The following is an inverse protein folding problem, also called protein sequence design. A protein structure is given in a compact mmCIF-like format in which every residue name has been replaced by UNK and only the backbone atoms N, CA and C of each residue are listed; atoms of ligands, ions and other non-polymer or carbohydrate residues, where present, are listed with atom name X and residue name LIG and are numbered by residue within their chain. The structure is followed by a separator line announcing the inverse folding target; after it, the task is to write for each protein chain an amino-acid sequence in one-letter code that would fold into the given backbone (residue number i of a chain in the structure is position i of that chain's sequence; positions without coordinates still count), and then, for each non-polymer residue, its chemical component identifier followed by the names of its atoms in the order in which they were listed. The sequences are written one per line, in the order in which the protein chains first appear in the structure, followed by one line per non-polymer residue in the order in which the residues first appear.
data_IF_056334254680
#
_entry.id   IF_056334254680
#
_cell.length_a   1.000
_cell.length_b   1.000
_cell.length_c   1.000
_cell.angle_alpha   90.00
_cell.angle_beta   90.00
_cell.angle_gamma   90.00
#
_symmetry.space_group_name_H-M   'P 1'
#
loop_
_entity.id
_entity.type
_entity.pdbx_description
1 polymer ?
#
# COMPACT_ATOMS: atom_id res chain seq x y z
N UNK A 1 26.73 -4.87 9.80
CA UNK A 1 28.13 -5.52 8.95
C UNK A 1 28.72 -4.49 10.08
N UNK A 2 29.75 -3.52 10.18
CA UNK A 2 30.43 -2.27 10.91
C UNK A 2 30.03 -2.62 12.34
N UNK A 3 29.16 -2.29 12.85
CA UNK A 3 28.83 -3.26 13.99
C UNK A 3 29.80 -4.67 15.00
N UNK A 4 29.34 -5.41 13.96
CA UNK A 4 30.06 -7.15 14.05
C UNK A 4 31.16 -7.41 13.64
N UNK A 5 31.57 -6.55 12.90
CA UNK A 5 33.15 -6.20 12.76
C UNK A 5 33.34 -5.01 11.74
N UNK A 6 34.85 -4.15 11.99
CA UNK A 6 35.25 -2.86 11.06
C UNK A 6 35.40 -3.49 9.87
N UNK A 7 34.86 -2.74 9.05
CA UNK A 7 34.99 -2.45 7.64
C UNK A 7 36.28 -2.59 6.84
N UNK A 8 37.10 -4.02 6.14
CA UNK A 8 38.31 -3.17 5.73
C UNK A 8 38.18 -1.97 4.46
N UNK A 9 38.82 -1.19 4.01
CA UNK A 9 39.06 -0.19 3.12
C UNK A 9 38.90 -1.08 1.89
N UNK A 10 39.50 -2.15 1.37
CA UNK A 10 39.44 -3.00 0.16
C UNK A 10 38.12 -4.06 0.27
N UNK A 11 37.05 -4.28 1.54
CA UNK A 11 36.13 -5.16 1.84
C UNK A 11 34.76 -4.09 0.83
N UNK A 12 33.21 -4.77 0.39
CA UNK A 12 32.34 -4.06 -0.04
C UNK A 12 32.77 -3.16 -1.09
N UNK A 13 33.64 -2.78 -2.22
CA UNK A 13 33.83 -1.78 -2.95
C UNK A 13 33.21 -1.50 -3.88
N UNK A 14 31.94 -2.54 -4.50
CA UNK A 14 30.68 -2.46 -4.78
C UNK A 14 29.79 -1.65 -4.01
N UNK A 15 30.06 -0.86 -2.72
CA UNK A 15 28.97 -0.46 -1.46
C UNK A 15 29.66 1.05 -1.30
N UNK A 16 31.19 1.04 -1.91
CA UNK A 16 31.85 2.33 -1.62
C UNK A 16 31.43 3.68 -1.44
N UNK A 17 30.04 4.09 -2.70
CA UNK A 17 29.42 5.45 -2.29
C UNK A 17 28.63 5.11 -0.95
N UNK A 18 28.14 4.19 -0.41
CA UNK A 18 27.11 4.05 0.49
C UNK A 18 28.17 3.97 1.80
N UNK A 19 29.47 3.60 1.76
CA UNK A 19 30.15 3.40 3.31
C UNK A 19 30.64 5.35 3.07
N UNK A 20 30.86 5.84 2.09
CA UNK A 20 31.27 7.08 2.19
C UNK A 20 30.57 8.07 2.57
N UNK A 21 29.01 7.73 2.12
CA UNK A 21 27.91 8.81 2.71
C UNK A 21 27.48 8.30 4.42
N UNK A 22 28.32 7.03 4.99
CA UNK A 22 28.39 6.95 6.50
C UNK A 22 29.20 8.00 7.23
N UNK A 23 30.56 7.75 6.43
CA UNK A 23 31.56 8.45 6.74
C UNK A 23 31.08 9.72 6.59
N UNK A 24 30.33 10.43 5.55
CA UNK A 24 29.62 11.99 5.58
C UNK A 24 28.93 12.33 6.81
N UNK A 25 28.57 11.36 7.38
CA UNK A 25 27.62 11.27 8.29
C UNK A 25 28.07 11.37 9.34
N UNK A 26 29.39 10.93 9.89
CA UNK A 26 29.80 10.50 11.03
C UNK A 26 29.60 9.42 11.57
N UNK A 27 28.56 8.52 10.80
CA UNK A 27 28.52 7.26 11.27
C UNK A 27 29.70 6.00 11.70
N UNK A 28 30.40 6.34 9.97
CA UNK A 28 31.39 5.72 10.30
C UNK A 28 32.71 6.66 10.24
N UNK A 29 33.89 5.89 10.78
CA UNK A 29 35.17 6.42 11.28
C UNK A 29 36.21 5.50 10.56
N UNK A 30 37.11 6.11 9.58
CA UNK A 30 38.09 5.81 9.28
C UNK A 30 39.82 6.13 10.63
N UNK A 31 39.79 4.24 10.78
CA UNK A 31 41.12 4.15 11.79
C UNK A 31 42.16 3.01 10.97
N UNK A 32 43.38 2.59 10.83
CA UNK A 32 43.72 2.35 10.59
C UNK A 32 43.45 1.01 9.44
N UNK A 33 43.42 1.86 8.58
CA UNK A 33 42.36 2.07 7.38
C UNK A 33 41.18 0.92 7.24
N UNK A 34 40.93 0.79 8.28
CA UNK A 34 39.38 0.31 8.73
C UNK A 34 38.23 1.10 8.53
N UNK A 35 36.85 0.79 8.35
CA UNK A 35 35.69 1.56 8.86
C UNK A 35 35.24 1.24 9.53
N UNK A 36 35.37 1.90 11.17
CA UNK A 36 34.81 1.65 12.39
C UNK A 36 33.61 2.61 12.64
N UNK A 37 32.48 1.87 13.35
CA UNK A 37 31.61 2.44 13.51
C UNK A 37 31.31 3.40 14.81
N UNK A 38 30.67 4.47 15.20
CA UNK A 38 30.87 5.29 15.85
C UNK A 38 29.55 4.86 16.87
N UNK A 39 29.54 4.05 17.80
CA UNK A 39 28.31 3.77 18.52
C UNK A 39 27.94 5.06 19.37
N UNK A 40 28.18 5.88 19.35
CA UNK A 40 27.72 6.84 20.24
C UNK A 40 26.22 7.61 19.52
N UNK A 41 26.94 7.88 18.07
CA UNK A 41 25.70 8.12 17.12
C UNK A 41 24.80 7.18 16.31
N UNK A 42 25.00 6.03 16.02
CA UNK A 42 24.63 5.52 15.52
C UNK A 42 23.57 4.24 16.51
N UNK A 43 23.61 4.66 17.99
CA UNK A 43 22.95 3.55 18.79
C UNK A 43 21.41 3.79 18.03
N UNK A 44 21.01 5.05 18.39
CA UNK A 44 19.97 5.29 18.25
C UNK A 44 18.95 4.57 16.76
N UNK A 45 19.98 5.17 15.62
CA UNK A 45 19.74 4.99 14.52
C UNK A 45 19.44 2.64 14.15
N UNK A 46 20.17 2.17 15.31
CA UNK A 46 20.22 0.63 15.20
C UNK A 46 18.63 0.02 16.76
N UNK A 47 18.81 0.89 17.72
CA UNK A 47 17.20 0.75 18.42
C UNK A 47 15.88 0.94 17.59
N UNK A 48 16.07 1.93 16.60
CA UNK A 48 14.92 2.21 15.20
C UNK A 48 14.71 1.25 14.24
N UNK A 49 15.65 0.46 14.06
CA UNK A 49 15.78 -0.28 13.08
C UNK A 49 15.15 -1.61 13.20
N UNK A 50 14.49 -2.21 12.10
CA UNK A 50 13.64 -3.37 12.13
C UNK A 50 13.95 -3.80 10.67
N UNK A 51 14.33 -5.16 10.49
CA UNK A 51 14.66 -6.05 9.86
C UNK A 51 13.41 -6.08 8.30
N UNK A 52 12.32 -5.70 9.65
CA UNK A 52 11.11 -6.26 8.32
C UNK A 52 10.32 -4.43 7.87
N UNK A 53 11.18 -3.83 8.34
CA UNK A 53 10.73 -2.18 7.91
C UNK A 53 9.03 -1.84 8.76
N UNK A 54 8.88 -2.39 9.80
CA UNK A 54 7.75 -2.90 10.65
C UNK A 54 7.42 -1.36 11.27
N UNK A 55 6.81 -0.42 11.13
CA UNK A 55 6.77 0.77 11.97
C UNK A 55 5.64 0.83 13.22
N UNK A 56 5.75 1.84 13.67
CA UNK A 56 5.37 1.81 15.43
C UNK A 56 4.22 1.00 15.78
N UNK A 57 4.04 -0.22 16.31
CA UNK A 57 2.85 -1.00 17.21
C UNK A 57 2.41 0.21 17.99
N UNK A 58 1.31 -0.60 18.50
CA UNK A 58 -0.24 -0.02 19.40
C UNK A 58 -0.02 -1.27 20.07
N UNK A 59 0.27 -0.97 21.37
CA UNK A 59 0.07 -1.91 22.57
C UNK A 59 -1.21 -2.43 22.89
N UNK A 60 -1.47 -3.62 22.94
CA UNK A 60 -2.98 -4.59 23.40
C UNK A 60 -3.08 -4.21 25.12
N UNK A 61 -3.81 -4.27 25.37
CA UNK A 61 -4.19 -4.24 26.71
C UNK A 61 -6.15 -5.18 27.22
N UNK A 62 -5.71 -6.45 28.45
CA UNK A 62 -6.93 -6.93 28.60
C UNK A 62 -6.94 -6.71 29.94
N UNK A 63 -7.58 -6.80 30.80
CA UNK A 63 -7.79 -6.65 32.43
C UNK A 63 -6.45 -5.80 32.81
N UNK A 64 -5.51 -4.86 31.94
CA UNK A 64 -4.32 -4.20 32.73
C UNK A 64 -3.45 -4.93 32.94
N UNK A 65 -3.43 -6.20 31.65
CA UNK A 65 -2.14 -6.58 30.99
C UNK A 65 -1.57 -6.57 29.76
N UNK A 66 -0.34 -6.37 28.95
CA UNK A 66 -0.71 -6.32 27.83
C UNK A 66 -0.79 -7.93 27.08
N UNK A 67 -1.24 -8.05 26.42
CA UNK A 67 -1.80 -9.57 25.87
C UNK A 67 -1.29 -9.32 24.01
N UNK A 68 -0.66 -8.66 23.87
CA UNK A 68 -0.32 -8.42 22.23
C UNK A 68 0.08 -7.03 21.75
N UNK A 69 0.47 -6.87 20.64
CA UNK A 69 0.61 -5.54 19.74
C UNK A 69 0.10 -5.62 18.22
N UNK A 70 -0.42 -4.40 17.55
CA UNK A 70 -0.84 -4.54 16.21
C UNK A 70 0.26 -3.55 15.74
N UNK A 71 0.26 -3.23 14.28
CA UNK A 71 1.48 -2.62 14.07
C UNK A 71 0.56 -1.65 12.90
N UNK A 72 0.90 -0.25 13.17
CA UNK A 72 0.43 1.07 11.94
C UNK A 72 0.97 0.34 10.57
N UNK A 73 -0.06 0.89 9.49
CA UNK A 73 -1.53 1.67 10.03
C UNK A 73 -2.89 0.80 10.57
N UNK A 74 -2.88 -0.67 9.93
CA UNK A 74 -3.45 -1.48 10.32
C UNK A 74 -4.21 -1.81 11.55
N UNK A 75 -3.11 -1.01 12.58
CA UNK A 75 -3.91 -1.19 13.51
C UNK A 75 -4.63 0.25 14.24
N UNK A 76 -5.26 1.14 13.38
CA UNK A 76 -6.08 2.02 13.10
C UNK A 76 -7.56 1.39 12.36
N UNK A 77 -7.59 0.13 11.85
CA UNK A 77 -8.39 -0.21 11.22
C UNK A 77 -9.09 -1.31 12.77
N UNK A 78 -8.08 -2.08 12.79
CA UNK A 78 -8.64 -2.92 13.76
C UNK A 78 -8.98 -2.85 15.30
N UNK A 79 -8.31 -1.53 15.63
CA UNK A 79 -8.09 -1.31 17.14
C UNK A 79 -8.71 0.27 17.16
N UNK A 80 -9.38 0.50 16.38
CA UNK A 80 -10.62 2.06 16.59
C UNK A 80 -11.31 1.60 17.54
N UNK A 81 -11.82 3.00 18.22
CA UNK A 81 -13.06 2.38 19.40
C UNK A 81 -14.04 1.65 18.71
N UNK A 82 -14.50 1.16 19.73
CA UNK A 82 -15.88 -0.36 19.34
C UNK A 82 -15.70 -0.78 18.26
N UNK A 83 -14.24 -1.35 17.84
CA UNK A 83 -14.08 -2.11 17.08
C UNK A 83 -13.99 -3.76 17.45
N UNK A 84 -14.39 -4.50 17.07
CA UNK A 84 -14.31 -6.70 17.36
C UNK A 84 -13.49 -6.41 16.72
N UNK A 85 -12.44 -6.57 17.83
CA UNK A 85 -10.93 -7.61 17.64
C UNK A 85 -10.99 -8.93 18.32
N UNK A 86 -9.91 -9.67 17.04
CA UNK A 86 -10.23 -11.17 17.14
C UNK A 86 -8.94 -11.50 17.51
N UNK A 87 -8.59 -11.90 19.14
CA UNK A 87 -7.26 -12.68 19.58
C UNK A 87 -7.57 -13.78 19.78
N UNK A 88 -6.89 -14.62 19.15
CA UNK A 88 -6.94 -16.15 19.61
C UNK A 88 -7.75 -17.24 19.22
N UNK A 89 -8.96 -16.22 18.34
CA UNK A 89 -10.03 -16.65 17.72
C UNK A 89 -11.68 -16.32 18.79
N UNK A 90 -11.09 -15.91 19.77
CA UNK A 90 -11.95 -15.02 21.11
C UNK A 90 -12.22 -13.46 20.61
N UNK A 91 -13.41 -12.97 20.90
CA UNK A 91 -13.67 -12.26 20.08
C UNK A 91 -13.89 -10.48 21.82
N UNK A 92 -13.23 -9.45 21.44
CA UNK A 92 -12.82 -8.74 22.30
C UNK A 92 -13.50 -7.14 21.31
N UNK A 93 -14.93 -6.21 22.62
CA UNK A 93 -14.31 -5.29 22.36
C UNK A 93 -13.64 -4.07 22.42
N UNK A 94 -13.09 -3.27 21.53
CA UNK A 94 -11.95 -1.93 22.27
C UNK A 94 -12.92 -0.94 22.64
N UNK A 95 -12.26 -0.59 23.75
CA UNK A 95 -13.40 0.23 24.63
C UNK A 95 -12.41 1.82 24.73
N UNK A 96 -11.16 1.87 24.31
CA UNK A 96 -9.98 2.60 24.47
C UNK A 96 -9.17 2.62 23.63
N UNK A 97 -9.17 3.62 22.71
CA UNK A 97 -7.81 3.48 21.54
C UNK A 97 -7.30 4.67 21.60
N UNK A 98 -5.52 5.04 21.92
CA UNK A 98 -5.06 6.34 22.40
C UNK A 98 -3.86 6.35 21.13
N UNK A 99 -4.50 7.15 20.52
CA UNK A 99 -3.22 7.38 19.32
C UNK A 99 -3.90 8.73 18.58
N UNK A 100 -2.70 9.66 18.22
CA UNK A 100 -1.01 9.79 18.44
C UNK A 100 -0.03 9.93 19.84
N UNK A 101 -0.95 10.58 20.60
CA UNK A 101 -0.32 10.99 21.70
C UNK A 101 0.00 9.89 22.73
N UNK A 102 -0.83 8.34 23.06
CA UNK A 102 -0.26 7.13 23.39
C UNK A 102 -0.12 6.26 22.34
N UNK A 103 0.64 5.16 22.65
CA UNK A 103 0.32 4.22 21.73
C UNK A 103 -0.43 2.77 22.27
N UNK A 104 -1.78 2.19 22.54
CA UNK A 104 -2.25 1.64 23.27
C UNK A 104 -3.98 1.33 22.42
N UNK A 105 -4.00 0.25 22.81
CA UNK A 105 -5.58 0.09 22.82
C UNK A 105 -6.42 -1.01 24.16
N UNK A 106 -7.63 -0.84 24.52
CA UNK A 106 -7.72 -1.60 25.81
C UNK A 106 -9.19 -2.29 25.36
N UNK A 107 -9.30 -3.44 25.56
CA UNK A 107 -10.15 -4.32 25.18
C UNK A 107 -10.45 -4.94 26.13
N UNK A 108 -12.28 -5.44 25.44
CA UNK A 108 -12.91 -5.53 27.13
C UNK A 108 -13.74 -7.33 26.78
N UNK A 109 -14.14 -7.85 27.32
CA UNK A 109 -14.63 -9.32 27.07
C UNK A 109 -16.11 -9.18 26.51
N UNK A 110 -16.54 -9.72 25.38
CA UNK A 110 -17.92 -9.61 24.86
C UNK A 110 -18.69 -10.74 24.92
N UNK A 111 -19.69 -11.07 24.82
CA UNK A 111 -20.58 -12.30 24.59
C UNK A 111 -19.52 -13.38 23.40
N UNK A 112 -19.34 -14.67 24.28
CA UNK A 112 -18.24 -15.45 23.17
C UNK A 112 -19.15 -15.76 21.27
N UNK A 113 -20.55 -15.78 21.72
CA UNK A 113 -21.53 -15.41 20.23
C UNK A 113 -21.92 -14.25 19.82
N UNK A 114 -21.49 -13.10 20.08
CA UNK A 114 -21.42 -12.30 19.70
C UNK A 114 -21.83 -12.06 17.65
N UNK A 115 -22.40 -11.88 17.56
CA UNK A 115 -22.16 -12.34 16.03
C UNK A 115 -21.54 -11.52 14.37
N UNK A 116 -21.59 -10.05 15.18
CA UNK A 116 -20.73 -8.98 14.51
C UNK A 116 -19.25 -9.54 14.66
N UNK A 117 -18.78 -8.72 13.54
CA UNK A 117 -16.77 -7.48 13.58
C UNK A 117 -17.49 -7.08 12.69
N UNK A 118 -16.09 -6.20 13.19
CA UNK A 118 -16.48 -4.61 12.50
C UNK A 118 -15.25 -4.50 11.10
N UNK A 119 -15.52 -3.78 10.06
CA UNK A 119 -14.50 -3.83 9.33
C UNK A 119 -14.59 -1.84 9.01
N UNK A 120 -12.99 -1.08 9.13
CA UNK A 120 -13.18 0.07 9.03
C UNK A 120 -13.57 0.06 7.70
N UNK A 121 -13.88 1.97 7.33
CA UNK A 121 -14.07 2.44 6.23
C UNK A 121 -12.73 3.85 7.02
N UNK A 122 -12.27 3.54 4.99
CA UNK A 122 -11.19 4.36 5.08
C UNK A 122 -10.79 5.12 3.67
N UNK A 123 -9.86 6.31 4.15
CA UNK A 123 -9.78 6.86 2.50
C UNK A 123 -7.83 7.02 2.67
N UNK A 124 -7.64 6.72 1.48
CA UNK A 124 -5.99 6.94 1.14
C UNK A 124 -6.23 8.43 -0.07
N UNK A 125 -5.28 9.10 0.76
CA UNK A 125 -4.91 10.42 -0.43
C UNK A 125 -3.18 10.11 -0.70
N UNK A 126 -2.68 10.01 -2.52
CA UNK A 126 -1.40 10.31 -2.54
C UNK A 126 -0.73 11.91 -2.90
N UNK A 127 0.09 12.68 -2.30
CA UNK A 127 0.78 13.71 -2.54
C UNK A 127 2.04 13.55 -3.02
N UNK A 128 2.53 13.78 -4.51
CA UNK A 128 3.54 13.72 -5.13
C UNK A 128 4.34 14.55 -4.07
N UNK A 129 5.67 14.41 -3.46
CA UNK A 129 6.57 15.78 -2.89
C UNK A 129 7.69 16.02 -3.61
N UNK A 130 8.27 15.05 -4.90
CA UNK A 130 9.40 15.10 -5.38
C UNK A 130 9.07 14.54 -6.49
N UNK A 131 9.17 14.69 -7.33
CA UNK A 131 9.85 13.82 -9.03
C UNK A 131 11.41 13.75 -9.18
N UNK A 132 11.43 12.26 -9.06
CA UNK A 132 12.68 12.13 -9.13
C UNK A 132 13.14 11.47 -10.77
N UNK A 133 12.30 10.45 -11.80
CA UNK A 133 12.79 10.43 -13.10
C UNK A 133 11.73 10.41 -13.83
N UNK A 134 11.46 10.50 -15.02
CA UNK A 134 10.22 10.80 -16.03
C UNK A 134 10.37 10.36 -17.00
N UNK A 135 9.81 9.22 -17.90
CA UNK A 135 9.63 8.27 -18.94
C UNK A 135 8.20 8.10 -19.61
N UNK A 136 8.32 7.70 -20.79
CA UNK A 136 7.58 7.03 -21.45
C UNK A 136 7.63 5.37 -21.65
N UNK A 137 6.67 5.02 -21.38
CA UNK A 137 6.50 3.34 -21.66
C UNK A 137 5.03 3.20 -22.48
N UNK A 138 5.28 2.84 -23.58
CA UNK A 138 4.12 2.61 -24.36
C UNK A 138 3.35 3.98 -24.89
N UNK A 139 4.26 5.32 -24.99
CA UNK A 139 3.48 6.16 -25.36
C UNK A 139 3.18 6.69 -23.71
N UNK A 140 2.40 5.85 -22.89
CA UNK A 140 2.08 6.98 -21.72
C UNK A 140 3.18 7.10 -20.82
N UNK A 141 3.11 8.72 -19.91
CA UNK A 141 3.87 9.16 -19.33
C UNK A 141 4.12 7.96 -17.64
N UNK A 142 5.53 7.90 -17.53
CA UNK A 142 5.37 7.08 -15.77
C UNK A 142 6.26 8.13 -14.78
N UNK A 143 6.40 8.49 -13.69
CA UNK A 143 6.80 9.13 -13.19
C UNK A 143 7.20 8.09 -11.90
N UNK A 144 9.10 8.22 -11.41
CA UNK A 144 9.22 7.44 -9.98
C UNK A 144 8.86 8.99 -9.49
N UNK A 145 8.64 9.17 -8.40
CA UNK A 145 8.81 10.19 -7.02
C UNK A 145 8.75 9.82 -5.99
N UNK A 146 8.90 10.44 -5.05
CA UNK A 146 8.54 10.88 -3.46
C UNK A 146 7.29 10.94 -3.01
N UNK A 147 6.53 10.24 -2.77
CA UNK A 147 5.04 10.44 -2.23
C UNK A 147 4.84 10.24 -0.82
N UNK A 148 3.95 11.36 -0.33
CA UNK A 148 3.32 11.41 0.88
C UNK A 148 2.42 10.49 0.91
N UNK A 149 1.70 9.80 1.42
CA UNK A 149 0.55 9.03 1.53
C UNK A 149 -0.17 9.37 2.63
N UNK A 150 -1.46 9.50 2.72
CA UNK A 150 -2.26 10.36 3.87
C UNK A 150 -3.42 9.38 3.64
N UNK A 151 -3.55 8.57 4.88
CA UNK A 151 -4.61 7.75 5.43
C UNK A 151 -5.34 8.15 6.34
N UNK A 152 -6.97 7.62 6.29
CA UNK A 152 -7.99 8.43 6.96
C UNK A 152 -8.78 7.10 7.66
N UNK A 153 -8.65 6.61 8.77
CA UNK A 153 -10.03 5.96 9.41
C UNK A 153 -10.88 7.12 9.53
N UNK A 154 -12.13 6.89 8.74
CA UNK A 154 -13.02 8.13 9.10
C UNK A 154 -14.18 6.87 9.69
N UNK A 155 -14.31 5.90 10.01
CA UNK A 155 -15.93 4.87 10.10
C UNK A 155 -15.75 3.59 10.08
N UNK A 156 -16.83 3.18 10.33
CA UNK A 156 -16.72 1.71 10.20
C UNK A 156 -17.85 0.52 10.25
N UNK A 157 -18.16 -0.14 9.67
CA UNK A 157 -19.51 -1.56 9.19
C UNK A 157 -19.42 -2.48 9.55
N UNK A 158 -20.75 -2.94 11.38
CA UNK A 158 -20.55 -4.11 11.21
C UNK A 158 -20.91 -5.21 10.35
N UNK A 159 -20.30 -5.77 10.20
CA UNK A 159 -21.12 -7.41 9.46
C UNK A 159 -21.03 -8.94 10.23
N UNK A 160 -22.15 -9.30 9.90
CA UNK A 160 -22.60 -10.74 10.58
C UNK A 160 -21.58 -11.76 10.21
N UNK A 161 -21.39 -12.69 10.99
CA UNK A 161 -20.13 -13.38 10.80
C UNK A 161 -20.99 -14.69 9.76
N UNK A 162 -20.63 -14.78 8.49
CA UNK A 162 -21.32 -15.84 7.56
C UNK A 162 -21.52 -14.84 6.53
N UNK A 163 -22.05 -13.84 6.59
CA UNK A 163 -22.61 -13.37 5.54
C UNK A 163 -21.07 -12.28 4.63
N UNK A 164 -21.00 -12.63 3.22
CA UNK A 164 -20.41 -12.18 2.39
C UNK A 164 -20.61 -10.03 2.39
N UNK A 165 -21.98 -10.00 2.33
CA UNK A 165 -22.01 -8.42 1.71
C UNK A 165 -22.35 -7.83 3.28
N UNK A 166 -21.74 -6.60 2.98
CA UNK A 166 -21.56 -5.53 3.85
C UNK A 166 -23.29 -5.14 4.17
N UNK A 167 -23.86 -5.62 5.30
CA UNK A 167 -24.93 -5.73 5.84
C UNK A 167 -24.73 -4.78 7.13
N UNK A 168 -24.63 -3.95 7.37
CA UNK A 168 -24.25 -3.26 8.48
C UNK A 168 -24.60 -1.29 8.16
N UNK A 169 -25.17 -0.52 9.16
CA UNK A 169 -25.49 0.58 9.31
C UNK A 169 -23.97 1.17 9.06
N UNK A 170 -23.20 2.38 8.15
CA UNK A 170 -22.36 3.05 8.55
C UNK A 170 -22.41 4.08 9.84
N UNK A 171 -21.29 3.71 10.51
CA UNK A 171 -20.99 4.24 11.99
C UNK A 171 -19.72 5.10 11.82
N UNK A 172 -19.92 6.40 11.29
CA UNK A 172 -18.98 7.67 11.24
C UNK A 172 -18.42 7.70 13.27
N UNK A 173 -17.11 8.08 13.25
CA UNK A 173 -16.65 8.06 14.06
C UNK A 173 -16.17 9.09 14.56
N UNK A 174 -16.53 9.49 15.79
CA UNK A 174 -16.34 11.01 16.10
C UNK A 174 -14.99 12.21 16.09
N UNK A 175 -13.81 11.75 15.99
CA UNK A 175 -13.07 12.31 15.38
C UNK A 175 -12.17 11.10 14.44
N UNK A 176 -12.06 11.16 13.27
CA UNK A 176 -11.31 10.15 12.53
C UNK A 176 -9.80 10.05 12.85
N UNK A 177 -9.19 8.92 12.45
CA UNK A 177 -7.43 8.40 12.79
C UNK A 177 -7.15 8.51 11.67
N UNK A 178 -6.00 9.27 11.85
CA UNK A 178 -5.24 9.67 10.61
C UNK A 178 -3.89 9.21 10.85
N UNK A 179 -3.22 8.72 9.81
CA UNK A 179 -2.06 7.93 9.31
C UNK A 179 -1.65 8.67 8.02
N UNK A 180 0.15 9.16 8.28
CA UNK A 180 0.81 9.50 7.05
C UNK A 180 2.25 9.13 7.31
N UNK A 181 2.26 9.05 6.01
CA UNK A 181 3.85 8.36 6.05
C UNK A 181 4.33 8.98 4.42
N UNK A 182 5.72 8.77 4.21
CA UNK A 182 6.70 9.20 2.68
C UNK A 182 6.99 7.88 2.80
N UNK A 183 6.76 7.67 1.42
CA UNK A 183 6.80 6.44 0.55
C UNK A 183 8.38 6.77 -0.55
N UNK A 184 8.47 5.85 -1.54
CA UNK A 184 9.00 6.36 -3.39
C UNK A 184 7.84 4.96 -3.76
N UNK A 185 6.99 5.77 -5.10
CA UNK A 185 6.46 5.27 -6.01
C UNK A 185 6.36 5.47 -6.89
N UNK A 186 6.05 4.93 -8.44
CA UNK A 186 5.51 5.41 -9.25
C UNK A 186 3.85 5.65 -9.98
N UNK A 187 3.78 6.41 -10.83
CA UNK A 187 2.29 7.47 -10.65
C UNK A 187 2.58 6.90 -12.49
N UNK A 188 1.13 6.63 -13.33
CA UNK A 188 0.76 6.88 -14.47
C UNK A 188 -0.42 7.37 -14.48
N UNK A 189 -0.85 7.61 -15.49
CA UNK A 189 -1.94 8.00 -16.24
C UNK A 189 -2.62 6.65 -17.22
N UNK A 190 -3.99 5.70 -16.48
CA UNK A 190 -4.19 4.76 -17.34
C UNK A 190 -5.67 5.85 -18.50
N UNK A 191 -4.79 5.05 -20.10
CA UNK A 191 -6.04 5.18 -20.96
C UNK A 191 -7.20 5.39 -20.87
N UNK A 192 -8.70 6.09 -21.11
CA UNK A 192 -9.64 5.97 -20.96
C UNK A 192 -10.46 4.59 -21.63
N UNK A 193 -11.58 3.55 -21.02
CA UNK A 193 -11.87 2.62 -21.59
C UNK A 193 -12.94 2.92 -22.12
N UNK A 194 -13.35 3.49 -23.25
CA UNK A 194 -14.68 4.27 -23.73
C UNK A 194 -15.05 3.03 -24.55
N UNK A 195 -14.79 2.07 -24.86
CA UNK A 195 -15.26 0.41 -25.31
C UNK A 195 -16.50 0.27 -24.40
N UNK A 196 -15.70 -0.16 -22.92
CA UNK A 196 -16.82 -0.59 -22.33
C UNK A 196 -17.66 0.63 -21.67
N UNK A 197 -17.14 1.74 -21.59
CA UNK A 197 -18.04 2.62 -20.63
C UNK A 197 -19.35 3.03 -21.70
N UNK A 198 -18.95 2.83 -23.00
CA UNK A 198 -20.21 3.05 -24.08
C UNK A 198 -20.90 2.40 -24.03
N UNK A 199 -21.06 1.22 -23.25
CA UNK A 199 -21.62 -0.14 -23.45
C UNK A 199 -22.43 -0.41 -22.09
N UNK A 200 -21.75 0.74 -20.73
CA UNK A 200 -22.56 0.72 -19.47
C UNK A 200 -24.11 1.37 -19.26
N UNK A 201 -24.62 1.30 -18.18
CA UNK A 201 -25.27 2.46 -17.84
C UNK A 201 -24.89 3.12 -16.56
N UNK A 202 -23.99 2.49 -16.24
CA UNK A 202 -22.93 3.46 -15.41
C UNK A 202 -21.44 3.57 -15.57
N UNK A 203 -21.53 4.57 -16.08
CA UNK A 203 -20.03 4.85 -16.66
C UNK A 203 -19.15 5.10 -16.15
N UNK A 204 -19.46 5.70 -14.90
CA UNK A 204 -18.64 6.32 -13.87
C UNK A 204 -17.86 4.31 -12.96
N UNK A 205 -19.04 4.04 -12.91
CA UNK A 205 -18.58 2.62 -12.05
C UNK A 205 -17.73 2.06 -13.01
N UNK A 206 -17.98 1.68 -14.14
CA UNK A 206 -16.81 0.90 -15.03
C UNK A 206 -15.63 1.77 -15.35
N UNK A 207 -15.96 2.81 -15.20
CA UNK A 207 -14.12 3.61 -15.90
C UNK A 207 -13.52 3.18 -14.40
N UNK A 208 -13.73 3.56 -13.23
CA UNK A 208 -13.37 3.26 -12.31
C UNK A 208 -12.91 2.42 -11.59
N UNK A 209 -14.08 1.53 -12.04
CA UNK A 209 -13.31 -0.35 -11.41
C UNK A 209 -12.55 -0.40 -12.79
N UNK A 210 -12.42 -0.32 -13.68
CA UNK A 210 -11.39 -1.01 -14.66
C UNK A 210 -9.76 -0.40 -14.19
N UNK A 211 -10.34 0.66 -13.67
CA UNK A 211 -8.82 1.60 -12.86
C UNK A 211 -8.06 1.02 -12.12
N UNK A 212 -9.01 0.64 -11.03
CA UNK A 212 -8.93 -0.41 -9.51
C UNK A 212 -8.62 -1.81 -9.99
N UNK A 213 -9.38 -2.31 -10.72
CA UNK A 213 -8.67 -3.61 -11.64
C UNK A 213 -7.33 -3.88 -12.04
N UNK A 214 -7.00 -2.56 -12.90
CA UNK A 214 -5.67 -2.15 -13.77
C UNK A 214 -4.70 -2.12 -12.41
N UNK A 215 -4.73 -1.83 -11.26
CA UNK A 215 -4.37 -1.24 -10.59
C UNK A 215 -3.16 -2.73 -9.29
N UNK A 216 -4.51 -3.27 -9.38
CA UNK A 216 -4.18 -4.48 -9.07
C UNK A 216 -3.41 -5.57 -9.83
N UNK A 217 -3.90 -5.54 -10.88
CA UNK A 217 -3.22 -6.44 -12.18
C UNK A 217 -1.78 -6.15 -12.15
N UNK A 218 -1.49 -4.35 -12.05
CA UNK A 218 -0.01 -3.83 -12.31
C UNK A 218 0.26 -4.86 -11.26
N UNK A 219 0.04 -4.58 -10.00
CA UNK A 219 0.98 -5.10 -8.91
C UNK A 219 1.09 -6.07 -8.46
N UNK A 220 0.13 -7.18 -9.03
CA UNK A 220 0.50 -9.14 -8.88
C UNK A 220 0.98 -9.58 -9.73
N UNK A 221 1.03 -8.78 -11.10
CA UNK A 221 1.39 -9.24 -12.44
C UNK A 221 2.64 -9.16 -13.05
N UNK A 222 3.08 -8.04 -11.83
CA UNK A 222 4.90 -7.45 -11.74
C UNK A 222 5.75 -8.17 -11.15
N UNK A 223 4.86 -9.31 -10.21
CA UNK A 223 5.61 -10.55 -8.88
C UNK A 223 6.85 -11.03 -9.85
N UNK A 224 6.82 -11.15 -10.81
CA UNK A 224 8.20 -12.38 -11.52
C UNK A 224 8.71 -11.26 -11.87
N UNK A 225 8.87 -10.50 -12.51
CA UNK A 225 9.28 -9.54 -13.36
C UNK A 225 10.24 -8.63 -12.44
N UNK A 226 10.04 -8.28 -11.11
CA UNK A 226 10.24 -7.33 -9.88
C UNK A 226 10.81 -7.95 -8.95
N UNK A 227 11.29 -9.48 -9.17
CA UNK A 227 11.93 -10.58 -8.58
C UNK A 227 11.20 -11.21 -7.09
N UNK A 228 10.00 -10.56 -7.18
CA UNK A 228 9.23 -11.17 -6.00
C UNK A 228 8.07 -10.36 -5.19
N UNK A 229 8.61 -9.11 -5.26
CA UNK A 229 8.40 -7.81 -4.47
C UNK A 229 6.87 -7.10 -4.72
N UNK A 230 6.15 -7.99 -5.04
CA UNK A 230 4.52 -7.66 -5.60
C UNK A 230 4.01 -7.42 -4.30
N UNK A 231 4.52 -7.89 -3.14
CA UNK A 231 4.19 -8.10 -1.92
C UNK A 231 4.49 -6.89 -0.81
N UNK A 232 5.52 -6.14 -1.04
CA UNK A 232 5.98 -4.86 -0.83
C UNK A 232 5.56 -3.81 -0.92
N UNK A 233 4.22 -3.81 -2.42
CA UNK A 233 3.87 -2.76 -3.19
C UNK A 233 2.41 -2.57 -2.39
N UNK A 234 1.89 -1.57 -2.01
CA UNK A 234 0.31 -0.66 -2.33
C UNK A 234 0.10 0.16 -3.45
N UNK A 235 -1.17 0.05 -3.58
CA UNK A 235 -1.27 1.14 -4.75
C UNK A 235 -3.16 1.82 -4.13
N UNK A 236 -2.71 2.99 -5.07
CA UNK A 236 -3.92 3.72 -5.29
C UNK A 236 -5.09 4.08 -6.52
N UNK A 237 -5.57 3.83 -6.93
CA UNK A 237 -6.30 4.52 -7.93
C UNK A 237 -7.33 5.63 -7.98
N UNK A 238 -7.39 6.58 -8.53
CA UNK A 238 -8.36 7.78 -8.20
C UNK A 238 -9.18 8.03 -8.76
N UNK A 239 -10.34 7.71 -8.62
CA UNK A 239 -11.53 7.42 -9.02
C UNK A 239 -11.47 7.22 -10.49
N UNK A 240 -11.98 8.20 -11.18
CA UNK A 240 -12.53 8.11 -13.23
C UNK A 240 -11.52 8.75 -13.84
N UNK A 241 -10.49 9.65 -12.29
CA UNK A 241 -9.35 10.52 -13.25
C UNK A 241 -7.98 9.51 -14.17
N UNK A 242 -8.17 8.38 -13.93
CA UNK A 242 -6.88 8.00 -14.29
C UNK A 242 -5.36 7.64 -13.83
N UNK A 243 -5.54 8.30 -12.75
CA UNK A 243 -4.42 8.32 -11.93
C UNK A 243 -4.07 7.34 -11.05
N UNK A 244 -3.19 6.08 -12.04
CA UNK A 244 -2.92 4.90 -10.71
C UNK A 244 -1.22 5.36 -10.08
N UNK A 245 -1.50 5.10 -8.52
CA UNK A 245 -0.14 4.66 -8.09
C UNK A 245 0.14 3.91 -7.68
N UNK A 246 1.59 3.12 -7.78
CA UNK A 246 1.66 2.17 -7.05
C UNK A 246 3.16 2.71 -6.52
N UNK A 247 3.46 2.37 -4.93
CA UNK A 247 4.26 2.84 -3.63
C UNK A 247 4.71 1.30 -3.05
N UNK A 248 6.12 2.14 -2.47
CA UNK A 248 6.53 0.86 -1.79
C UNK A 248 5.71 0.76 -0.25
N UNK A 249 5.48 -0.34 0.13
CA UNK A 249 4.64 -0.55 1.37
C UNK A 249 5.53 -0.08 2.76
N UNK A 250 6.65 -0.04 2.51
CA UNK A 250 7.96 0.40 3.30
C UNK A 250 7.92 1.91 3.85
N UNK A 251 7.87 2.37 5.09
CA UNK A 251 8.04 3.85 5.04
C UNK A 251 9.68 4.18 4.77
N UNK A 252 9.70 5.21 3.92
CA UNK A 252 11.16 5.54 3.26
C UNK A 252 11.16 5.12 1.70
N UNK A 253 10.38 4.22 1.50
CA UNK A 253 10.59 3.26 0.31
C UNK A 253 11.67 2.12 0.87
N UNK A 254 11.51 1.00 0.03
CA UNK A 254 12.28 -0.39 0.01
C UNK A 254 12.82 -0.61 -1.50
N UNK A 255 12.64 0.45 -2.54
CA UNK A 255 12.75 0.01 -3.85
C UNK A 255 12.01 -0.61 -4.58
N UNK A 256 10.96 -1.42 -4.59
CA UNK A 256 10.23 -1.95 -5.01
C UNK A 256 9.31 -1.51 -5.95
N UNK A 257 9.02 -0.22 -5.50
CA UNK A 257 8.57 0.22 -7.00
C UNK A 257 9.72 0.71 -8.08
N UNK A 258 10.93 1.29 -7.48
CA UNK A 258 12.11 1.33 -8.58
C UNK A 258 12.21 0.28 -9.55
N UNK A 259 12.06 -0.73 -9.00
CA UNK A 259 12.68 -2.53 -9.90
C UNK A 259 11.20 -2.42 -10.50
N UNK A 260 10.11 -1.86 -10.14
CA UNK A 260 8.94 -1.63 -11.00
C UNK A 260 8.75 -0.94 -12.19
N UNK A 261 9.36 0.15 -11.74
CA UNK A 261 9.44 1.05 -12.60
C UNK A 261 10.63 1.00 -14.10
N UNK A 262 11.50 0.28 -13.65
CA UNK A 262 12.29 -0.21 -14.86
C UNK A 262 12.24 -1.05 -15.31
N UNK A 263 11.00 -1.61 -14.86
CA UNK A 263 10.75 -2.92 -16.24
C UNK A 263 9.47 -2.90 -16.34
N UNK A 264 8.64 -1.63 -15.97
CA UNK A 264 6.92 -1.48 -16.48
C UNK A 264 6.35 -1.72 -17.45
N UNK A 265 6.98 -1.51 -18.56
CA UNK A 265 6.71 -2.60 -20.16
C UNK A 265 6.63 -3.65 -19.59
N UNK A 266 7.41 -4.72 -19.55
CA UNK A 266 7.19 -6.48 -19.43
C UNK A 266 6.27 -6.54 -18.27
N UNK A 267 5.87 -5.49 -17.30
CA UNK A 267 5.20 -5.34 -16.10
C UNK A 267 3.81 -5.22 -16.46
N UNK A 268 3.64 -4.10 -17.49
CA UNK A 268 2.12 -4.57 -18.40
C UNK A 268 1.88 -5.37 -19.23
N UNK A 269 2.20 -5.77 -20.23
CA UNK A 269 2.80 -6.79 -21.01
C UNK A 269 2.40 -8.34 -20.32
N UNK A 270 2.86 -8.74 -18.97
CA UNK A 270 2.33 -9.58 -18.12
C UNK A 270 1.14 -9.52 -18.02
N UNK A 271 0.53 -8.11 -17.22
CA UNK A 271 -0.55 -7.73 -16.66
C UNK A 271 -1.91 -7.99 -17.61
N UNK A 272 -1.87 -7.49 -19.04
CA UNK A 272 -2.28 -7.48 -19.98
C UNK A 272 -2.85 -9.32 -20.21
N UNK A 273 -1.68 -9.98 -20.48
CA UNK A 273 -2.21 -11.72 -20.48
C UNK A 273 -3.00 -12.14 -19.48
N UNK A 274 -2.36 -11.66 -18.29
CA UNK A 274 -3.31 -12.05 -16.66
C UNK A 274 -4.93 -11.97 -16.91
N UNK A 275 -5.42 -11.07 -17.58
CA UNK A 275 -6.88 -10.62 -17.59
C UNK A 275 -7.62 -11.60 -18.90
N UNK A 276 -6.63 -11.15 -20.04
CA UNK A 276 -6.73 -11.73 -21.37
C UNK A 276 -7.07 -13.31 -21.48
N UNK A 277 -6.05 -13.91 -21.03
CA UNK A 277 -6.13 -15.31 -20.51
C UNK A 277 -6.63 -15.84 -19.59
N UNK A 278 -7.50 -15.11 -19.02
CA UNK A 278 -8.01 -15.90 -17.32
C UNK A 278 -9.64 -16.50 -18.37
N UNK A 279 -9.76 -17.23 -17.77
CA UNK A 279 -11.22 -18.13 -19.02
C UNK A 279 -12.51 -17.71 -17.74
N UNK A 280 -12.45 -16.77 -17.00
CA UNK A 280 -13.78 -16.66 -16.35
C UNK A 280 -14.31 -15.56 -16.90
N UNK A 281 -15.86 -15.71 -16.56
CA UNK A 281 -17.00 -14.66 -17.53
C UNK A 281 -17.34 -13.81 -16.41
N UNK A 282 -17.21 -13.82 -15.19
CA UNK A 282 -17.29 -12.66 -14.24
C UNK A 282 -16.79 -11.39 -14.88
N UNK A 283 -17.57 -10.37 -14.51
CA UNK A 283 -17.30 -8.79 -14.70
C UNK A 283 -15.99 -8.34 -14.15
N UNK A 284 -16.24 -8.55 -12.77
CA UNK A 284 -15.16 -8.36 -11.94
C UNK A 284 -14.35 -8.73 -11.86
N UNK A 285 -13.81 -10.18 -12.90
CA UNK A 285 -12.89 -11.27 -12.84
C UNK A 285 -13.16 -11.94 -11.43
N UNK A 286 -11.83 -12.87 -11.28
CA UNK A 286 -11.70 -13.37 -9.79
C UNK A 286 -10.03 -13.80 -9.26
N UNK A 287 -10.16 -14.60 -8.51
CA UNK A 287 -8.64 -14.72 -7.59
C UNK A 287 -7.42 -14.88 -8.81
N UNK A 288 -7.37 -14.95 -9.72
CA UNK A 288 -6.80 -15.31 -11.04
C UNK A 288 -6.15 -14.32 -11.99
N UNK A 289 -6.93 -13.54 -11.73
CA UNK A 289 -6.83 -12.09 -12.60
C UNK A 289 -6.96 -10.55 -11.81
N UNK A 290 -8.10 -10.41 -11.59
CA UNK A 290 -8.07 -9.26 -11.22
C UNK A 290 -8.19 -8.67 -9.89
N UNK A 291 -8.50 -9.77 -8.69
CA UNK A 291 -8.57 -9.62 -7.15
C UNK A 291 -7.52 -9.67 -6.52
N UNK A 292 -6.98 -8.75 -5.39
CA UNK A 292 -6.07 -8.82 -4.59
C UNK A 292 -6.67 -9.49 -3.53
N UNK A 293 -5.74 -9.86 -2.41
CA UNK A 293 -6.20 -10.04 -0.88
C UNK A 293 -5.52 -8.73 -0.29
N UNK A 294 -4.90 -7.70 -0.91
CA UNK A 294 -4.30 -6.62 0.01
C UNK A 294 -5.37 -5.44 -0.43
N UNK A 295 -6.12 -5.63 -1.07
CA UNK A 295 -7.53 -4.86 -1.30
C UNK A 295 -8.33 -4.14 0.19
N UNK A 296 -8.08 -3.21 -0.04
CA UNK A 296 -8.85 -2.66 1.76
C UNK A 296 -10.48 -2.75 1.06
N UNK A 297 -10.63 -2.55 0.18
CA UNK A 297 -11.64 -2.05 -0.37
C UNK A 297 -12.71 -3.50 -0.34
N UNK A 298 -12.13 -4.87 -0.27
CA UNK A 298 -12.47 -6.38 0.01
C UNK A 298 -12.83 -6.84 -1.66
N UNK A 299 -12.28 -6.13 -2.65
CA UNK A 299 -12.21 -6.31 -3.75
C UNK A 299 -13.82 -5.96 -4.34
N UNK A 300 -14.34 -5.34 -3.99
CA UNK A 300 -15.27 -4.56 -4.52
C UNK A 300 -14.88 -3.32 -5.48
N UNK A 301 -15.56 -3.11 -6.52
CA UNK A 301 -15.59 -1.35 -7.35
C UNK A 301 -14.63 -2.70 -8.35
N UNK A 302 -14.46 -3.73 -9.10
CA UNK A 302 -13.35 -4.31 -9.94
C UNK A 302 -14.42 -4.62 -11.29
N UNK A 303 -13.55 -4.53 -12.81
CA UNK A 303 -14.25 -4.77 -13.83
C UNK A 303 -13.36 -5.03 -14.65
N UNK A 304 -13.06 -6.17 -14.91
CA UNK A 304 -12.13 -6.75 -15.85
C UNK A 304 -12.49 -6.58 -17.28
N UNK A 305 -13.11 -6.44 -18.49
CA UNK A 305 -12.74 -5.83 -19.80
C UNK A 305 -12.48 -4.83 -19.82
N UNK A 306 -13.16 -3.61 -18.79
CA UNK A 306 -12.51 -2.28 -18.90
C UNK A 306 -11.00 -2.24 -18.41
N UNK A 307 -10.69 -3.20 -17.67
CA UNK A 307 -8.95 -3.21 -17.43
C UNK A 307 -8.26 -3.89 -18.52
N UNK A 308 -9.15 -4.64 -18.77
CA UNK A 308 -8.16 -5.33 -20.31
C UNK A 308 -8.32 -4.31 -21.62
N UNK A 309 -9.23 -3.36 -21.60
CA UNK A 309 -8.96 -2.37 -22.97
C UNK A 309 -8.29 -1.31 -22.29
N UNK A 310 -8.18 -0.65 -21.20
CA UNK A 310 -7.07 -0.07 -20.46
C UNK A 310 -5.78 -0.66 -21.17
N UNK A 311 -5.22 -2.06 -20.82
CA UNK A 311 -3.97 -2.64 -21.06
C UNK A 311 -3.99 -2.55 -22.63
N UNK A 312 -4.73 -2.86 -23.44
CA UNK A 312 -4.64 -3.41 -24.73
C UNK A 312 -5.06 -1.66 -25.21
N UNK A 313 -5.12 -0.32 -24.85
CA UNK A 313 -4.58 1.03 -25.31
C UNK A 313 -3.39 1.26 -25.02
N UNK A 314 -2.63 0.93 -23.81
CA UNK A 314 -1.51 1.56 -23.37
C UNK A 314 -0.45 0.80 -23.91
N UNK A 315 -0.70 -1.07 -24.60
CA UNK A 315 0.09 -1.49 -25.66
C UNK A 315 0.18 -1.16 -27.04
N UNK A 316 -0.94 -0.62 -27.67
CA UNK A 316 -1.12 -0.26 -28.84
C UNK A 316 -0.40 1.63 -28.75
N UNK A 317 -0.31 1.75 -27.92
CA UNK A 317 0.96 2.90 -27.83
C UNK A 317 -0.02 4.60 -27.72
N UNK A 318 -1.38 4.45 -27.06
CA UNK A 318 -2.13 5.95 -26.61
C UNK A 318 -1.30 6.38 -25.41
N UNK A 319 -1.15 7.77 -25.83
CA UNK A 319 -0.84 8.77 -25.16
C UNK A 319 -1.33 9.40 -23.96
N UNK A 320 -0.77 9.63 -22.92
CA UNK A 320 -1.31 10.49 -21.50
C UNK A 320 -0.48 10.72 -21.04
N UNK A 321 -0.65 11.95 -20.43
CA UNK A 321 0.12 13.42 -19.85
C UNK A 321 -0.40 12.90 -18.17
N UNK A 322 0.66 12.75 -17.40
CA UNK A 322 0.34 12.89 -15.77
C UNK A 322 0.00 14.12 -15.64
N UNK A 323 -1.63 14.45 -15.05
CA UNK A 323 -2.41 15.41 -14.53
C UNK A 323 -2.35 15.41 -12.79
N UNK A 324 -2.00 16.67 -12.10
CA UNK A 324 -1.88 17.08 -10.91
C UNK A 324 -3.16 16.20 -10.06
N UNK A 325 -3.31 15.20 -9.40
CA UNK A 325 -4.60 15.21 -8.88
C UNK A 325 -5.18 16.23 -8.07
N UNK A 326 -6.65 16.57 -8.39
CA UNK A 326 -7.76 17.20 -7.97
C UNK A 326 -8.47 16.70 -6.60
N UNK A 327 -9.07 17.18 -5.68
CA UNK A 327 -9.89 16.88 -4.83
C UNK A 327 -11.35 16.09 -4.87
N UNK A 328 -11.72 16.16 -6.21
CA UNK A 328 -12.87 15.34 -6.82
C UNK A 328 -12.19 13.68 -7.13
N UNK A 329 -11.15 13.49 -7.26
CA UNK A 329 -10.73 12.31 -7.96
C UNK A 329 -10.71 10.48 -6.76
N UNK A 330 -11.66 10.81 -6.14
CA UNK A 330 -11.38 10.41 -4.66
C UNK A 330 -11.55 8.99 -5.16
N UNK A 331 -10.70 8.13 -4.39
CA UNK A 331 -11.17 6.52 -4.67
C UNK A 331 -12.50 6.31 -4.46
N UNK A 332 -13.21 5.38 -5.78
CA UNK A 332 -14.34 4.55 -4.89
C UNK A 332 -14.22 3.84 -3.74
N UNK A 333 -14.20 4.16 -2.77
CA UNK A 333 -14.24 3.30 -1.22
C UNK A 333 -15.45 3.77 -0.58
#
# INVERSE_FOLDING_TARGET
MACDKPISKHELKEHHQVIQRHVKHGFLTLQENQYVPNRDKIKSMLEDYSIRGIGKSIDIFLDGRKVGDRVLPIALEELHKDAIYFLAGTRYKVMEFNYPEKSYAKLQRIARDYPYFTKALTTEWPTIETVYEKRKAFGMEITFCKLHIQKTVYGYVNMELGQEVTQGKKVVLEKPLEYDFITKGIVFHAPRPMNEITKSEDEEYVEASGYHATEHVVIEGSNMITGGVSQDLGGISLGTSGLIFVYDGAIGGNGASKALYDRFERALERSMYIVKECPCTNESGCPRCTFSYRCGNNNEFLHKHSSLEVFQRIIDGEETEIEDPTEGDKPFV
#
